data_IF_784742378854
#
_entry.id   IF_784742378854
#
_cell.length_a   1.000
_cell.length_b   1.000
_cell.length_c   1.000
_cell.angle_alpha   90.00
_cell.angle_beta   90.00
_cell.angle_gamma   90.00
#
_symmetry.space_group_name_H-M   'P 1'
#
loop_
_entity.id
_entity.type
_entity.pdbx_description
1 polymer ?
#
# COMPACT_ATOMS: atom_id res chain seq x y z
N UNK A 1 1.09 -42.90 -22.33
CA UNK A 1 1.33 -42.89 -20.99
C UNK A 1 2.64 -41.85 -20.96
N UNK A 2 3.91 -42.41 -21.88
CA UNK A 2 4.67 -41.38 -21.99
C UNK A 2 4.72 -39.79 -22.75
N UNK A 3 3.94 -39.79 -24.05
CA UNK A 3 3.69 -38.83 -24.50
C UNK A 3 2.59 -37.53 -23.49
N UNK A 4 2.06 -38.03 -22.69
CA UNK A 4 1.08 -37.07 -21.88
C UNK A 4 2.02 -36.72 -20.96
N UNK A 5 3.15 -37.73 -20.46
CA UNK A 5 4.03 -37.13 -19.17
C UNK A 5 5.04 -36.29 -19.83
N UNK A 6 5.34 -36.30 -21.07
CA UNK A 6 6.16 -35.42 -21.58
C UNK A 6 5.31 -34.12 -21.60
N UNK A 7 3.99 -34.10 -22.02
CA UNK A 7 3.53 -32.62 -22.38
C UNK A 7 3.00 -32.17 -20.77
N UNK A 8 2.45 -32.99 -19.48
CA UNK A 8 2.55 -32.41 -18.36
C UNK A 8 4.16 -31.53 -18.17
N UNK A 9 5.06 -32.46 -17.91
CA UNK A 9 6.36 -31.94 -17.70
C UNK A 9 6.86 -30.61 -18.22
N UNK A 10 6.97 -30.44 -19.73
CA UNK A 10 6.94 -29.41 -20.70
C UNK A 10 5.74 -28.12 -19.89
N UNK A 11 5.03 -28.22 -19.52
CA UNK A 11 3.51 -27.20 -19.16
C UNK A 11 4.21 -27.33 -17.27
N UNK A 12 4.60 -27.57 -16.45
CA UNK A 12 5.12 -27.44 -15.19
C UNK A 12 6.40 -26.52 -15.21
N UNK A 13 6.93 -27.17 -17.12
CA UNK A 13 8.42 -26.39 -16.66
C UNK A 13 7.79 -24.57 -17.00
N UNK A 14 7.21 -24.41 -17.91
CA UNK A 14 6.66 -23.32 -18.12
C UNK A 14 5.92 -22.64 -17.20
N UNK A 15 4.95 -23.23 -16.28
CA UNK A 15 4.47 -22.46 -15.23
C UNK A 15 6.23 -22.20 -14.19
N UNK A 16 6.91 -23.06 -13.75
CA UNK A 16 8.18 -22.36 -12.95
C UNK A 16 9.01 -21.90 -13.43
N UNK A 17 8.67 -21.43 -14.68
CA UNK A 17 9.75 -20.05 -15.56
C UNK A 17 8.72 -19.17 -14.88
N UNK A 18 7.57 -18.91 -15.65
CA UNK A 18 6.80 -17.97 -15.31
C UNK A 18 6.80 -17.18 -13.82
N UNK A 19 6.68 -18.15 -12.68
CA UNK A 19 6.95 -18.28 -11.13
C UNK A 19 8.79 -17.46 -10.82
N UNK A 20 9.26 -18.43 -11.64
CA UNK A 20 10.67 -18.10 -10.81
C UNK A 20 11.24 -16.32 -11.39
N UNK A 21 10.33 -16.01 -12.84
CA UNK A 21 10.57 -14.58 -13.16
C UNK A 21 10.12 -13.44 -12.66
N UNK A 22 8.70 -13.60 -12.07
CA UNK A 22 7.80 -13.19 -10.90
C UNK A 22 8.55 -12.89 -10.01
N UNK A 23 8.86 -13.82 -9.46
CA UNK A 23 9.51 -13.83 -7.72
C UNK A 23 11.15 -13.53 -8.43
N UNK A 24 11.62 -13.23 -9.31
CA UNK A 24 13.06 -12.69 -9.64
C UNK A 24 13.04 -11.46 -8.81
N UNK A 25 11.67 -10.28 -9.42
CA UNK A 25 11.87 -9.01 -8.88
C UNK A 25 11.99 -8.79 -7.80
N UNK A 26 11.21 -9.71 -7.00
CA UNK A 26 11.27 -9.78 -5.38
C UNK A 26 12.26 -9.70 -4.82
N UNK A 27 13.17 -10.67 -5.00
CA UNK A 27 14.39 -10.54 -4.94
C UNK A 27 15.35 -9.63 -4.85
N UNK A 28 15.12 -9.03 -6.42
CA UNK A 28 15.87 -7.75 -6.64
C UNK A 28 15.43 -6.35 -6.19
N UNK A 29 14.25 -6.27 -5.27
CA UNK A 29 13.89 -5.32 -4.35
C UNK A 29 14.35 -5.57 -2.59
N UNK A 30 14.53 -6.85 -2.47
CA UNK A 30 15.18 -7.12 -1.07
C UNK A 30 16.50 -6.75 -1.32
N UNK A 31 17.37 -6.91 -2.30
CA UNK A 31 18.90 -7.31 -2.24
C UNK A 31 18.98 -6.01 -2.66
N UNK A 32 18.30 -4.67 -3.39
CA UNK A 32 18.16 -3.94 -3.35
C UNK A 32 17.70 -2.47 -1.40
N UNK A 33 17.50 -3.53 -0.72
CA UNK A 33 16.91 -3.25 0.25
C UNK A 33 17.43 -1.01 1.15
N UNK A 34 18.73 -1.12 0.65
CA UNK A 34 19.89 0.14 1.65
C UNK A 34 19.52 0.94 0.38
N UNK A 35 19.12 0.94 -0.60
CA UNK A 35 18.64 2.41 -1.67
C UNK A 35 17.90 3.06 -0.78
N UNK A 36 18.26 4.17 -1.06
CA UNK A 36 17.58 5.74 -0.10
C UNK A 36 16.73 5.66 -1.11
N UNK A 37 15.00 6.25 -0.81
CA UNK A 37 14.15 6.86 -2.13
C UNK A 37 14.67 8.33 -2.12
N UNK A 38 13.91 8.74 -3.03
CA UNK A 38 14.08 10.46 -3.33
C UNK A 38 13.66 11.02 -2.53
N UNK A 39 13.73 12.07 -1.73
CA UNK A 39 13.82 13.43 -0.91
C UNK A 39 12.94 14.16 -2.63
N UNK A 40 11.85 15.13 -1.67
CA UNK A 40 11.67 16.14 -2.37
C UNK A 40 12.22 17.02 -1.32
N UNK A 41 12.65 18.50 -2.06
CA UNK A 41 13.23 19.77 -1.21
C UNK A 41 11.66 20.69 -0.40
N UNK A 42 11.76 21.16 -0.04
CA UNK A 42 10.51 21.90 0.78
C UNK A 42 10.60 22.34 -0.20
N UNK A 43 9.04 22.72 -0.52
CA UNK A 43 8.08 23.50 -1.08
C UNK A 43 8.42 25.34 -1.62
N UNK A 44 8.49 25.64 -2.34
CA UNK A 44 8.53 27.18 -2.65
C UNK A 44 7.13 27.50 -2.23
N UNK A 45 6.10 27.33 -2.61
CA UNK A 45 4.76 27.60 -2.70
C UNK A 45 3.51 26.68 -1.88
N UNK A 46 3.14 26.95 -1.24
CA UNK A 46 1.97 26.49 -0.63
C UNK A 46 1.04 25.72 -1.65
N UNK A 47 0.38 25.14 -1.71
CA UNK A 47 -0.50 24.61 -2.81
C UNK A 47 -1.83 24.35 -2.11
N UNK A 48 -2.99 24.59 -3.19
CA UNK A 48 -4.18 24.04 -2.25
C UNK A 48 -4.79 22.51 -2.34
N UNK A 49 -5.30 21.90 -1.56
CA UNK A 49 -5.17 20.38 -1.42
C UNK A 49 -6.93 20.45 -1.01
N UNK A 50 -7.75 19.58 -2.18
CA UNK A 50 -9.05 18.99 -1.70
C UNK A 50 -8.48 17.51 -1.05
N UNK A 51 -9.16 17.55 0.39
CA UNK A 51 -8.65 16.26 0.38
C UNK A 51 -10.09 15.07 0.94
N UNK A 52 -10.23 14.35 0.00
CA UNK A 52 -10.93 13.31 -0.17
C UNK A 52 -11.38 11.83 0.97
N UNK A 53 -12.38 11.74 1.32
CA UNK A 53 -12.84 10.84 1.92
C UNK A 53 -13.99 9.86 2.13
N UNK A 54 -13.98 8.52 0.99
CA UNK A 54 -15.28 7.73 0.95
C UNK A 54 -15.61 7.55 2.25
N UNK A 55 -16.76 6.98 2.92
CA UNK A 55 -17.57 6.47 4.00
C UNK A 55 -18.67 5.80 3.71
N UNK A 56 -18.52 4.78 4.74
CA UNK A 56 -19.98 3.86 4.51
C UNK A 56 -20.44 3.55 5.95
N UNK A 57 -21.22 3.79 6.87
CA UNK A 57 -21.23 2.96 8.29
C UNK A 57 -20.03 2.99 8.92
N UNK A 58 -19.46 4.15 9.11
CA UNK A 58 -18.11 4.57 9.27
C UNK A 58 -18.04 5.75 10.70
N UNK A 59 -19.66 5.51 11.47
CA UNK A 59 -19.75 6.50 12.61
C UNK A 59 -18.65 6.33 13.58
N UNK A 60 -18.12 5.47 14.48
CA UNK A 60 -17.11 4.85 15.49
C UNK A 60 -15.65 5.93 15.10
N UNK A 61 -15.17 6.37 14.48
CA UNK A 61 -13.97 6.28 13.56
C UNK A 61 -13.82 7.80 12.50
N UNK A 62 -14.77 7.79 11.76
CA UNK A 62 -14.83 8.87 10.74
C UNK A 62 -14.51 10.11 11.56
N UNK A 63 -15.03 10.75 12.51
CA UNK A 63 -14.56 11.95 13.90
C UNK A 63 -13.35 12.11 13.77
N UNK A 64 -12.60 11.02 14.44
CA UNK A 64 -11.18 10.84 14.33
C UNK A 64 -10.17 11.32 13.17
N UNK A 65 -10.37 10.88 12.41
CA UNK A 65 -9.47 11.15 10.81
C UNK A 65 -10.03 12.47 10.50
N UNK A 66 -11.16 12.94 10.60
CA UNK A 66 -10.96 14.43 10.19
C UNK A 66 -10.81 14.95 11.31
N UNK A 67 -10.75 14.93 12.45
CA UNK A 67 -10.00 15.87 13.46
C UNK A 67 -8.43 15.97 13.68
N UNK A 68 -7.90 14.66 13.05
CA UNK A 68 -6.56 14.10 12.94
C UNK A 68 -6.41 15.09 11.54
N UNK A 69 -6.73 15.37 10.27
CA UNK A 69 -6.16 15.90 9.29
C UNK A 69 -6.39 17.41 9.32
N UNK A 70 -7.61 18.40 10.40
CA UNK A 70 -7.64 19.72 10.86
C UNK A 70 -6.65 19.78 11.57
N UNK A 71 -5.56 19.06 11.79
CA UNK A 71 -4.58 18.72 13.33
C UNK A 71 -2.83 18.96 12.07
N UNK A 72 -3.20 19.28 10.83
CA UNK A 72 -1.78 18.86 10.09
C UNK A 72 -0.97 20.20 10.54
N UNK A 73 0.19 19.97 10.18
CA UNK A 73 1.19 21.13 10.26
C UNK A 73 1.19 21.55 8.83
N UNK A 74 -0.19 21.93 8.32
CA UNK A 74 -0.12 22.92 6.96
C UNK A 74 -1.56 24.33 7.31
N UNK A 75 -1.08 25.33 6.84
CA UNK A 75 -2.31 26.20 6.44
C UNK A 75 -3.56 25.55 6.40
N UNK A 76 -4.26 26.10 7.34
CA UNK A 76 -5.86 25.50 7.31
C UNK A 76 -7.18 25.96 6.07
N UNK A 77 -6.36 27.43 5.38
CA UNK A 77 -7.29 27.93 4.54
C UNK A 77 -6.43 27.30 3.16
N UNK A 78 -5.43 26.77 3.55
CA UNK A 78 -4.75 25.77 2.18
C UNK A 78 -5.49 24.61 1.64
N UNK A 79 -6.33 23.67 2.89
CA UNK A 79 -7.49 22.23 2.42
C UNK A 79 -8.25 22.42 3.07
N UNK A 80 -9.20 21.91 2.35
CA UNK A 80 -10.67 21.25 2.75
C UNK A 80 -11.04 19.96 2.89
N UNK A 81 -11.92 19.04 3.87
CA UNK A 81 -11.97 17.79 3.83
C UNK A 81 -13.16 17.95 3.47
N UNK A 82 -13.29 16.93 2.44
CA UNK A 82 -15.15 16.39 1.67
C UNK A 82 -14.95 15.05 2.42
N UNK A 83 -15.94 14.91 3.28
CA UNK A 83 -16.43 13.36 3.25
C UNK A 83 -17.50 12.87 2.42
N UNK A 84 -17.52 11.90 1.83
CA UNK A 84 -18.66 11.10 0.82
C UNK A 84 -19.33 10.25 1.46
N UNK A 85 -20.25 10.91 2.31
CA UNK A 85 -21.06 9.61 2.87
C UNK A 85 -22.19 8.87 2.05
N UNK A 86 -21.67 7.53 2.04
CA UNK A 86 -22.31 6.33 0.51
C UNK A 86 -22.95 5.57 1.38
N UNK A 87 -24.53 5.65 1.23
CA UNK A 87 -25.01 4.35 1.45
C UNK A 87 -25.28 4.25 3.01
N UNK A 88 -25.36 5.94 4.13
CA UNK A 88 -24.74 5.42 5.27
C UNK A 88 -26.15 5.29 5.84
N UNK A 89 -26.48 4.36 6.70
CA UNK A 89 -27.70 3.90 7.27
C UNK A 89 -27.29 4.53 9.21
N UNK A 90 -26.24 4.59 9.59
CA UNK A 90 -25.73 5.33 10.91
C UNK A 90 -25.46 6.70 10.85
N UNK A 91 -24.86 7.04 11.79
CA UNK A 91 -24.53 9.10 12.46
C UNK A 91 -23.06 9.00 11.44
N UNK A 92 -22.70 8.52 10.57
CA UNK A 92 -21.45 8.66 9.70
C UNK A 92 -21.29 10.13 9.12
N UNK A 93 -22.44 11.06 8.65
CA UNK A 93 -22.29 11.88 8.08
C UNK A 93 -23.00 12.93 8.84
N UNK A 94 -23.74 12.83 10.11
CA UNK A 94 -23.42 13.85 11.31
C UNK A 94 -22.16 13.52 11.88
N UNK A 95 -21.39 12.89 12.35
CA UNK A 95 -19.95 12.66 12.72
C UNK A 95 -19.16 13.41 11.86
N UNK A 96 -19.29 13.08 10.46
CA UNK A 96 -18.24 13.91 9.67
C UNK A 96 -18.52 15.46 9.80
N UNK A 97 -19.55 15.78 10.14
CA UNK A 97 -20.36 17.50 9.84
C UNK A 97 -19.54 18.03 11.22
N UNK A 98 -19.79 17.47 12.49
CA UNK A 98 -19.60 17.86 13.53
C UNK A 98 -18.48 17.73 13.79
N UNK A 99 -17.26 17.24 13.41
CA UNK A 99 -15.51 17.17 13.26
C UNK A 99 -15.26 17.93 12.22
N UNK A 100 -16.13 19.11 11.47
CA UNK A 100 -15.67 19.85 10.53
C UNK A 100 -15.29 19.73 9.25
N UNK A 101 -15.92 18.16 8.60
CA UNK A 101 -15.89 18.06 7.09
C UNK A 101 -16.96 18.71 6.40
N UNK A 102 -16.87 18.94 5.13
CA UNK A 102 -17.61 19.18 4.26
C UNK A 102 -18.43 17.83 3.66
N UNK A 103 -19.63 17.67 3.97
CA UNK A 103 -20.19 16.36 3.97
C UNK A 103 -21.40 16.10 2.32
N UNK A 104 -20.94 15.42 1.69
CA UNK A 104 -21.75 15.15 0.53
C UNK A 104 -22.40 13.90 0.63
N UNK A 105 -24.03 13.47 1.03
CA UNK A 105 -24.30 12.49 0.89
C UNK A 105 -24.69 11.88 -0.04
N UNK A 106 -24.54 10.54 -0.89
CA UNK A 106 -25.07 10.02 -2.09
C UNK A 106 -25.29 8.75 -1.48
N UNK A 107 -27.23 8.58 -2.10
CA UNK A 107 -27.81 7.61 -1.75
C UNK A 107 -28.19 7.31 -2.76
N UNK A 108 -28.04 5.88 -2.96
CA UNK A 108 -28.40 5.23 -4.35
C UNK A 108 -28.73 3.36 -4.54
N UNK A 109 -30.01 3.27 -4.37
CA UNK A 109 -30.29 1.98 -3.86
C UNK A 109 -29.62 0.92 -5.40
N UNK A 110 -29.12 1.30 -6.32
CA UNK A 110 -28.58 0.55 -7.41
C UNK A 110 -27.44 -0.54 -6.82
N UNK A 111 -27.47 -1.89 -6.85
CA UNK A 111 -26.46 -2.81 -6.55
C UNK A 111 -25.11 -2.50 -6.98
N UNK A 112 -25.03 -1.95 -8.31
CA UNK A 112 -24.12 -1.53 -8.80
C UNK A 112 -23.09 -0.67 -8.24
N UNK A 113 -24.19 0.43 -7.73
CA UNK A 113 -23.58 1.48 -7.47
C UNK A 113 -22.86 1.25 -6.17
N UNK A 114 -23.05 0.01 -5.13
CA UNK A 114 -22.43 0.39 -3.63
C UNK A 114 -21.07 -0.31 -3.37
N UNK A 115 -19.98 0.59 -4.39
CA UNK A 115 -18.69 0.30 -4.20
C UNK A 115 -18.51 1.96 -4.20
N UNK A 116 -16.72 1.73 -3.67
CA UNK A 116 -16.15 3.18 -3.29
C UNK A 116 -15.63 4.39 -4.40
N UNK A 117 -15.53 3.32 -5.60
CA UNK A 117 -15.39 4.25 -7.07
C UNK A 117 -16.64 5.13 -7.09
N UNK A 118 -17.38 4.59 -6.87
CA UNK A 118 -18.62 5.80 -7.13
C UNK A 118 -19.03 6.67 -6.07
N UNK A 119 -18.99 6.34 -5.16
CA UNK A 119 -19.14 7.78 -4.19
C UNK A 119 -17.41 8.52 -4.33
N UNK A 120 -16.51 8.23 -5.26
CA UNK A 120 -15.55 9.00 -5.20
C UNK A 120 -15.80 9.36 -6.88
N UNK A 121 -16.65 9.36 -7.68
CA UNK A 121 -17.26 9.69 -8.99
C UNK A 121 -18.12 10.81 -8.31
N UNK A 122 -18.86 10.43 -7.67
CA UNK A 122 -19.80 11.15 -7.14
C UNK A 122 -19.33 12.75 -6.39
N UNK A 123 -18.40 12.36 -5.36
CA UNK A 123 -17.74 13.27 -4.89
C UNK A 123 -16.65 14.30 -5.76
N UNK A 124 -16.31 13.49 -6.42
CA UNK A 124 -14.92 14.75 -7.36
C UNK A 124 -16.04 15.06 -8.48
N UNK A 125 -16.96 15.15 -8.82
CA UNK A 125 -17.97 15.87 -9.93
C UNK A 125 -18.20 16.89 -8.67
N UNK A 126 -18.93 16.47 -7.74
CA UNK A 126 -19.41 18.00 -6.69
C UNK A 126 -18.52 18.87 -6.67
N UNK A 127 -17.23 18.26 -6.30
CA UNK A 127 -16.33 19.46 -6.01
C UNK A 127 -15.89 20.25 -7.01
N UNK A 128 -15.51 19.54 -8.48
CA UNK A 128 -14.97 20.24 -9.27
C UNK A 128 -16.41 20.93 -9.85
N UNK A 129 -17.45 20.83 -9.51
CA UNK A 129 -18.90 21.75 -9.87
C UNK A 129 -18.97 22.89 -8.85
N UNK A 130 -18.64 22.86 -7.98
CA UNK A 130 -18.81 23.50 -6.54
C UNK A 130 -17.43 24.40 -5.99
N UNK A 131 -16.34 24.17 -6.37
CA UNK A 131 -15.11 24.46 -6.50
C UNK A 131 -13.79 24.38 -7.24
N UNK A 132 -13.40 25.45 -8.10
CA UNK A 132 -12.79 25.25 -8.77
C UNK A 132 -11.05 25.69 -8.32
N UNK A 133 -10.53 26.20 -6.90
CA UNK A 133 -9.21 26.33 -6.89
C UNK A 133 -8.34 25.64 -6.07
N UNK A 134 -8.63 23.95 -5.90
CA UNK A 134 -7.86 23.29 -5.81
C UNK A 134 -6.94 22.90 -7.04
N UNK A 135 -5.83 22.49 -6.58
CA UNK A 135 -4.72 22.04 -7.26
C UNK A 135 -4.13 20.65 -7.25
N UNK A 136 -4.31 19.96 -6.37
CA UNK A 136 -4.11 18.68 -6.12
C UNK A 136 -5.30 18.07 -4.89
N UNK A 137 -5.44 16.68 -4.73
CA UNK A 137 -6.44 15.97 -4.04
C UNK A 137 -5.35 14.88 -3.67
N UNK A 138 -6.23 14.73 -2.03
CA UNK A 138 -5.40 13.36 -1.27
C UNK A 138 -6.55 12.69 -1.07
N UNK A 139 -6.70 11.57 -1.30
CA UNK A 139 -7.77 10.30 -1.08
C UNK A 139 -7.03 9.47 0.59
N UNK A 140 -7.98 9.67 1.27
CA UNK A 140 -7.86 9.13 2.78
C UNK A 140 -9.23 8.14 2.72
N UNK A 141 -9.20 6.92 3.35
CA UNK A 141 -10.30 5.93 3.73
C UNK A 141 -10.73 6.85 5.58
N UNK A 142 -11.71 6.42 5.56
CA UNK A 142 -12.97 6.72 6.98
C UNK A 142 -12.24 6.45 8.32
N UNK A 143 -11.02 5.14 8.41
CA UNK A 143 -10.58 4.95 9.62
C UNK A 143 -8.70 5.42 9.37
N UNK A 144 -8.27 6.03 8.39
CA UNK A 144 -6.67 6.07 8.08
C UNK A 144 -6.35 6.88 8.98
N UNK A 145 -5.44 6.67 9.75
CA UNK A 145 -4.47 8.42 9.99
C UNK A 145 -2.94 8.13 9.80
N UNK A 146 -2.50 9.41 9.76
CA UNK A 146 -1.17 10.08 9.35
C UNK A 146 -0.20 10.37 10.01
N UNK A 147 0.55 11.10 9.99
CA UNK A 147 1.36 11.90 10.74
C UNK A 147 1.30 12.98 10.39
N UNK A 148 1.50 14.01 11.81
CA UNK A 148 1.10 15.82 11.84
C UNK A 148 1.63 16.46 10.51
N UNK A 149 2.64 16.04 9.72
CA UNK A 149 3.34 16.56 8.15
C UNK A 149 2.96 16.34 6.76
N UNK A 150 2.20 15.18 6.76
CA UNK A 150 1.36 14.18 5.58
C UNK A 150 1.15 15.39 4.33
N UNK A 151 0.89 16.60 4.65
CA UNK A 151 0.32 17.63 3.61
C UNK A 151 1.02 18.26 3.52
N UNK A 152 2.20 18.63 4.60
CA UNK A 152 3.50 19.33 4.26
C UNK A 152 4.36 18.37 3.29
N UNK A 153 4.54 17.14 3.44
CA UNK A 153 5.27 16.25 2.13
C UNK A 153 4.47 16.35 1.55
N UNK A 154 3.35 15.79 1.06
CA UNK A 154 2.51 15.52 -0.15
C UNK A 154 2.83 17.30 -1.15
N UNK A 155 2.66 18.29 -0.15
CA UNK A 155 2.66 19.67 -1.15
C UNK A 155 4.50 19.65 -1.15
N UNK A 156 5.52 19.16 -0.82
CA UNK A 156 6.77 19.18 -1.53
C UNK A 156 7.02 18.48 -2.24
N UNK A 157 6.11 17.51 -2.76
CA UNK A 157 6.47 16.69 -3.71
C UNK A 157 5.47 17.41 -4.82
N UNK A 158 4.09 17.99 -4.65
CA UNK A 158 3.51 18.56 -5.42
C UNK A 158 4.41 19.41 -5.84
N UNK A 159 4.93 20.78 -5.62
CA UNK A 159 5.55 21.99 -5.74
C UNK A 159 6.94 21.53 -6.49
N UNK A 160 7.82 20.17 -6.30
CA UNK A 160 8.39 19.42 -7.46
C UNK A 160 7.93 18.94 -8.50
N UNK A 161 7.10 19.44 -8.55
CA UNK A 161 6.23 18.53 -10.39
C UNK A 161 6.06 17.45 -10.02
N UNK A 162 5.31 16.17 -8.88
CA UNK A 162 4.82 15.01 -9.09
C UNK A 162 3.38 15.26 -9.35
N UNK A 163 2.68 14.59 -10.23
CA UNK A 163 1.52 14.72 -9.97
C UNK A 163 0.33 13.42 -9.28
N UNK A 164 0.98 12.70 -9.27
CA UNK A 164 0.43 11.66 -8.65
C UNK A 164 1.41 10.81 -7.89
N UNK A 165 1.00 10.53 -6.46
CA UNK A 165 1.89 10.07 -5.60
C UNK A 165 1.00 8.78 -4.76
N UNK A 166 2.33 7.91 -4.22
CA UNK A 166 2.17 6.98 -3.41
C UNK A 166 2.81 7.39 -1.74
N UNK A 167 2.06 7.06 -0.66
CA UNK A 167 2.59 7.63 0.72
C UNK A 167 3.09 6.62 1.14
N UNK A 168 3.89 6.69 2.08
CA UNK A 168 4.45 5.53 3.38
C UNK A 168 3.20 4.91 4.02
N UNK A 169 2.55 3.52 3.96
CA UNK A 169 2.07 2.61 4.61
C UNK A 169 2.45 2.11 5.67
N UNK A 170 1.59 2.14 6.46
CA UNK A 170 1.88 2.01 8.38
C UNK A 170 0.66 1.20 8.65
N UNK A 171 0.95 0.53 9.86
CA UNK A 171 -0.35 0.21 10.84
C UNK A 171 -0.41 0.54 12.07
N UNK A 172 -1.46 1.12 12.43
CA UNK A 172 -1.95 1.51 14.02
C UNK A 172 -2.12 -0.08 14.60
N UNK A 173 -2.20 -0.98 14.45
CA UNK A 173 -3.05 -1.82 15.22
C UNK A 173 -1.93 -3.42 15.25
N UNK A 174 -0.49 -3.02 14.56
CA UNK A 174 0.22 -4.10 14.34
C UNK A 174 0.75 -5.12 15.82
N UNK A 175 0.55 -4.53 16.49
CA UNK A 175 1.47 -4.87 17.95
C UNK A 175 -0.23 -6.11 18.74
N UNK A 176 -1.28 -6.05 17.93
CA UNK A 176 -2.83 -6.74 18.55
C UNK A 176 -2.69 -7.69 18.24
N UNK A 177 -2.16 -8.33 17.53
CA UNK A 177 -2.54 -9.74 17.09
C UNK A 177 -1.57 -10.27 15.80
N UNK A 178 -1.44 -11.32 15.60
CA UNK A 178 -0.74 -12.32 14.88
C UNK A 178 -1.28 -11.50 13.38
N UNK A 179 -2.43 -11.83 12.77
CA UNK A 179 -2.75 -11.66 11.98
C UNK A 179 -3.00 -9.81 11.48
N UNK A 180 -3.14 -9.19 12.14
CA UNK A 180 -2.85 -7.62 12.37
C UNK A 180 -0.98 -7.27 12.31
N UNK A 181 -0.49 -7.82 12.94
CA UNK A 181 0.77 -7.98 12.57
C UNK A 181 1.11 -8.56 11.38
N UNK A 182 1.12 -9.44 10.91
CA UNK A 182 2.04 -9.76 9.74
C UNK A 182 0.86 -9.16 8.69
N UNK A 183 0.26 -8.32 8.18
CA UNK A 183 -0.67 -7.60 7.35
C UNK A 183 -0.10 -6.13 7.60
N UNK A 184 0.50 -5.43 8.97
CA UNK A 184 0.91 -4.45 9.54
C UNK A 184 2.14 -4.41 8.59
N UNK A 185 3.37 -5.66 9.19
CA UNK A 185 4.50 -5.88 8.42
C UNK A 185 4.76 -6.48 6.79
N UNK A 186 3.56 -6.22 6.33
CA UNK A 186 4.03 -6.90 4.84
C UNK A 186 3.52 -5.62 4.38
N UNK A 187 2.82 -4.59 4.53
CA UNK A 187 2.67 -3.11 4.19
C UNK A 187 3.91 -2.39 4.49
N UNK A 188 4.56 -2.27 5.67
CA UNK A 188 5.93 -1.96 5.81
C UNK A 188 6.74 -2.52 5.13
N UNK A 189 7.01 -3.42 4.47
CA UNK A 189 7.72 -4.25 3.88
C UNK A 189 7.79 -3.67 2.56
N UNK A 190 6.12 -3.78 1.90
CA UNK A 190 6.33 -2.94 0.74
C UNK A 190 6.62 -1.51 0.67
N UNK A 191 6.63 -1.15 1.03
CA UNK A 191 6.84 0.63 1.58
C UNK A 191 8.43 0.76 1.48
N UNK A 192 8.63 -0.22 2.56
CA UNK A 192 10.12 0.19 2.97
C UNK A 192 10.87 -0.59 1.50
N UNK A 193 10.81 -1.41 0.90
CA UNK A 193 11.67 -2.61 0.17
C UNK A 193 11.24 -2.01 -0.99
N UNK A 194 9.66 -2.43 -1.77
CA UNK A 194 9.63 -2.13 -3.14
C UNK A 194 9.39 -0.90 -3.24
N UNK A 195 8.70 0.20 -2.78
CA UNK A 195 8.60 1.52 -2.77
C UNK A 195 10.17 2.25 -2.62
N UNK A 196 10.52 2.07 -2.18
CA UNK A 196 11.92 2.81 -1.92
C UNK A 196 12.72 2.14 -2.98
N UNK A 197 12.93 1.32 -3.22
CA UNK A 197 13.98 0.70 -4.62
C UNK A 197 13.30 1.45 -5.71
N UNK A 198 12.12 1.29 -5.51
CA UNK A 198 11.35 1.76 -7.13
C UNK A 198 11.77 3.12 -7.19
N UNK A 199 11.67 3.99 -5.72
CA UNK A 199 11.56 5.53 -6.13
C UNK A 199 13.10 5.56 -6.09
N UNK A 200 14.49 5.17 -5.73
CA UNK A 200 15.82 5.28 -6.49
C UNK A 200 16.01 4.79 -7.80
N UNK A 201 15.49 4.17 -8.38
CA UNK A 201 15.65 3.67 -9.30
C UNK A 201 14.27 4.45 -10.41
N UNK A 202 13.69 5.20 -10.06
CA UNK A 202 12.61 6.20 -10.32
C UNK A 202 12.10 5.48 -11.41
N UNK A 203 11.72 4.33 -10.88
CA UNK A 203 10.56 3.76 -11.61
C UNK A 203 8.75 4.29 -10.94
N UNK A 204 8.18 3.64 -11.30
CA UNK A 204 6.37 4.05 -11.21
C UNK A 204 6.29 3.26 -9.50
N UNK A 205 5.08 3.79 -8.88
CA UNK A 205 4.35 3.12 -7.70
C UNK A 205 3.08 2.50 -8.43
N UNK A 206 2.70 1.32 -7.63
CA UNK A 206 1.49 1.09 -7.61
C UNK A 206 0.33 2.13 -6.51
N UNK A 207 -0.58 2.18 -6.92
CA UNK A 207 -1.55 3.17 -5.76
C UNK A 207 -2.23 1.97 -5.50
N UNK A 208 -2.50 2.33 -3.47
CA UNK A 208 -3.10 1.49 -2.85
C UNK A 208 -4.38 2.62 -1.75
N UNK A 209 -4.93 3.56 -2.54
CA UNK A 209 -6.28 4.06 -1.86
C UNK A 209 -5.92 4.97 -0.88
N UNK A 210 -5.35 4.79 0.04
CA UNK A 210 -4.72 4.83 1.13
C UNK A 210 -3.92 6.23 1.31
N UNK A 211 -3.78 7.68 1.39
CA UNK A 211 -3.32 8.65 1.22
C UNK A 211 -2.67 8.93 0.39
N UNK A 212 -3.12 8.77 -1.17
CA UNK A 212 -2.65 9.02 -2.21
C UNK A 212 -3.31 9.97 -3.05
N UNK A 213 -2.47 10.75 -3.53
CA UNK A 213 -1.93 11.91 -4.09
C UNK A 213 -2.37 12.29 -5.70
N UNK A 214 -3.58 13.22 -5.91
CA UNK A 214 -3.81 13.30 -7.77
C UNK A 214 -4.00 14.62 -7.67
N UNK A 215 -2.97 14.97 -8.78
CA UNK A 215 -2.99 16.70 -9.56
C UNK A 215 -4.73 16.88 -9.74
N UNK A 216 -4.98 17.89 -9.81
CA UNK A 216 -6.45 18.60 -10.14
C UNK A 216 -6.81 18.08 -11.88
N UNK A 217 -5.09 18.49 -12.02
CA UNK A 217 -5.90 18.85 -13.69
C UNK A 217 -5.52 17.36 -14.63
N UNK A 218 -5.68 16.19 -13.67
CA UNK A 218 -5.70 14.68 -14.31
C UNK A 218 -7.16 14.60 -13.94
N UNK A 219 -8.13 14.76 -12.94
CA UNK A 219 -8.95 14.57 -12.65
C UNK A 219 -10.06 15.47 -13.74
N UNK A 220 -9.65 16.64 -13.63
CA UNK A 220 -10.26 17.75 -14.90
C UNK A 220 -10.37 17.19 -16.61
N UNK A 221 -8.88 16.80 -16.79
CA UNK A 221 -9.21 16.06 -18.20
C UNK A 221 -9.85 14.73 -18.34
N UNK A 222 -9.77 13.91 -17.12
CA UNK A 222 -11.17 13.44 -16.97
C UNK A 222 -12.44 13.36 -16.62
N UNK A 223 -13.14 14.34 -16.32
CA UNK A 223 -14.04 15.07 -15.79
C UNK A 223 -14.94 14.24 -15.08
N UNK A 224 -13.88 14.06 -14.02
CA UNK A 224 -13.81 13.51 -12.52
C UNK A 224 -13.32 11.86 -12.57
N UNK A 225 -13.70 11.34 -11.43
CA UNK A 225 -13.13 9.66 -11.24
C UNK A 225 -14.12 8.64 -12.33
N UNK A 226 -13.49 8.22 -12.94
CA UNK A 226 -13.50 7.28 -13.96
C UNK A 226 -13.62 5.65 -13.86
N UNK A 227 -12.45 5.54 -12.85
CA UNK A 227 -12.28 4.17 -12.71
C UNK A 227 -12.72 3.99 -11.71
N UNK A 228 -13.96 2.46 -12.05
CA UNK A 228 -14.80 1.86 -11.18
C UNK A 228 -14.96 0.45 -11.17
N UNK A 229 -13.48 -0.37 -11.16
CA UNK A 229 -13.50 -1.64 -10.76
C UNK A 229 -13.12 -1.73 -9.11
N UNK A 230 -13.15 -3.00 -8.85
CA UNK A 230 -12.99 -3.09 -7.33
C UNK A 230 -11.69 -2.94 -6.94
N UNK A 231 -10.99 -2.63 -7.20
CA UNK A 231 -9.02 -2.21 -7.31
C UNK A 231 -9.32 -0.92 -7.85
N UNK A 232 -9.99 -0.04 -7.71
CA UNK A 232 -10.09 1.41 -8.37
C UNK A 232 -9.00 2.40 -8.61
N UNK A 233 -7.94 2.43 -7.20
CA UNK A 233 -6.83 2.71 -6.87
C UNK A 233 -5.65 2.34 -8.43
N UNK A 234 -5.90 1.00 -8.16
CA UNK A 234 -4.70 0.66 -9.22
C UNK A 234 -5.15 0.10 -10.60
N UNK A 235 -6.30 0.37 -11.05
CA UNK A 235 -7.04 0.70 -12.01
C UNK A 235 -6.59 2.31 -12.40
N UNK A 236 -6.80 3.55 -11.52
CA UNK A 236 -6.14 4.48 -11.89
C UNK A 236 -5.07 4.79 -12.49
N UNK A 237 -3.66 4.11 -11.19
CA UNK A 237 -2.43 3.78 -11.77
C UNK A 237 -2.27 3.47 -12.78
N UNK A 238 -2.69 2.54 -13.92
CA UNK A 238 -2.09 1.99 -14.79
C UNK A 238 -2.60 2.59 -15.92
N UNK A 239 -3.88 3.01 -15.80
CA UNK A 239 -4.88 4.01 -17.19
C UNK A 239 -3.50 5.15 -16.71
N UNK A 240 -3.45 5.90 -16.02
CA UNK A 240 -2.35 7.04 -15.72
C UNK A 240 -1.59 6.99 -16.23
N UNK A 241 -0.86 5.89 -16.26
CA UNK A 241 0.49 5.70 -16.50
C UNK A 241 0.78 5.02 -18.10
N UNK A 242 -0.18 4.84 -18.50
CA UNK A 242 -0.72 4.62 -20.07
C UNK A 242 -0.80 5.23 -20.88
N UNK A 243 -1.76 6.59 -20.53
CA UNK A 243 -1.72 8.06 -20.96
C UNK A 243 -0.48 9.34 -20.52
N UNK A 244 0.82 8.50 -20.10
CA UNK A 244 1.99 9.13 -20.06
C UNK A 244 2.42 9.11 -18.61
N UNK A 245 1.39 9.78 -17.62
CA UNK A 245 1.36 9.91 -16.35
C UNK A 245 2.49 9.57 -15.38
N UNK A 246 3.57 9.66 -14.27
CA UNK A 246 4.39 9.19 -13.78
C UNK A 246 4.02 8.92 -12.39
N UNK A 247 3.99 7.98 -11.50
CA UNK A 247 3.73 7.88 -10.17
C UNK A 247 4.90 7.71 -9.40
N UNK A 248 4.87 8.22 -8.53
CA UNK A 248 5.79 8.78 -7.24
C UNK A 248 5.93 8.22 -6.21
N UNK A 249 6.90 7.91 -5.21
CA UNK A 249 6.93 8.01 -4.24
C UNK A 249 6.96 8.95 -2.68
N UNK A 250 6.36 8.86 -2.08
CA UNK A 250 6.86 9.96 -0.48
C UNK A 250 6.83 9.57 0.44
N UNK A 251 8.58 9.27 0.93
CA UNK A 251 8.26 8.00 1.95
C UNK A 251 8.19 9.17 3.11
N UNK A 252 8.15 10.32 3.10
CA UNK A 252 7.91 10.53 4.37
C UNK A 252 6.45 11.39 4.81
N UNK A 253 5.39 10.85 4.01
CA UNK A 253 3.82 10.77 4.54
C UNK A 253 3.54 9.65 4.66
N UNK A 254 2.83 9.24 5.59
CA UNK A 254 3.12 8.07 6.59
C UNK A 254 1.41 7.95 6.90
N UNK A 255 0.61 6.66 6.06
CA UNK A 255 -0.45 6.91 6.47
C UNK A 255 -0.49 5.21 7.71
N UNK A 256 -1.52 5.52 8.61
CA UNK A 256 -1.48 4.14 9.59
C UNK A 256 -2.74 3.66 9.16
N UNK A 257 -3.89 2.89 8.48
CA UNK A 257 -4.13 1.76 8.41
C UNK A 257 -4.64 1.08 9.81
N UNK A 258 -5.83 0.45 9.52
CA UNK A 258 -6.40 -0.56 10.92
C UNK A 258 -6.07 -2.00 9.97
N UNK A 259 -5.45 -2.84 10.12
CA UNK A 259 -5.00 -4.24 9.82
C UNK A 259 -6.14 -5.06 9.91
N UNK A 260 -6.90 -6.15 9.10
CA UNK A 260 -7.30 -7.05 9.34
C UNK A 260 -7.09 -7.57 11.14
N UNK A 261 -7.69 -8.09 11.90
CA UNK A 261 -7.34 -8.76 13.52
C UNK A 261 -7.82 -10.18 13.22
N UNK A 262 -8.70 -10.56 12.11
CA UNK A 262 -9.38 -12.20 11.90
C UNK A 262 -8.51 -12.35 10.69
N UNK A 263 -8.71 -14.18 10.64
CA UNK A 263 -8.23 -14.88 9.41
C UNK A 263 -9.69 -14.67 8.62
N UNK A 264 -10.79 -14.32 9.02
CA UNK A 264 -12.32 -14.32 8.01
C UNK A 264 -12.34 -13.01 7.48
N UNK A 265 -11.65 -11.81 7.96
CA UNK A 265 -11.65 -10.16 7.73
C UNK A 265 -10.49 -10.29 6.39
N UNK A 266 -9.13 -10.89 7.18
CA UNK A 266 -8.12 -11.42 5.94
C UNK A 266 -8.34 -12.04 4.77
N UNK A 267 -9.06 -13.25 4.91
CA UNK A 267 -9.91 -13.95 3.21
C UNK A 267 -10.81 -12.95 2.55
N UNK A 268 -11.55 -12.39 3.37
CA UNK A 268 -12.52 -11.39 2.64
C UNK A 268 -12.04 -10.54 1.97
N UNK A 269 -11.24 -9.57 2.51
CA UNK A 269 -10.21 -8.54 1.62
C UNK A 269 -9.24 -9.43 0.40
N UNK A 270 -8.73 -10.38 0.83
CA UNK A 270 -8.08 -10.84 -0.04
C UNK A 270 -8.78 -11.13 -0.83
N UNK A 271 -9.53 -11.68 -1.00
CA UNK A 271 -11.13 -12.50 -2.02
C UNK A 271 -11.09 -10.98 -3.01
N UNK A 272 -11.39 -9.85 -2.71
CA UNK A 272 -11.65 -8.70 -2.95
C UNK A 272 -10.73 -8.19 -4.62
N UNK A 273 -9.77 -7.87 -3.78
CA UNK A 273 -8.49 -7.64 -4.16
C UNK A 273 -8.03 -9.03 -5.57
N UNK A 274 -8.09 -9.97 -5.04
CA UNK A 274 -7.86 -11.41 -6.21
C UNK A 274 -9.15 -10.79 -7.29
N UNK A 275 -10.37 -10.73 -7.31
CA UNK A 275 -11.22 -10.40 -8.06
C UNK A 275 -10.95 -9.56 -8.92
N UNK A 276 -10.60 -8.29 -8.05
CA UNK A 276 -10.16 -7.30 -8.97
C UNK A 276 -9.27 -6.77 -9.90
N UNK A 277 -7.85 -7.25 -9.31
CA UNK A 277 -6.44 -7.43 -9.87
C UNK A 277 -6.50 -8.39 -10.77
N UNK A 278 -6.85 -9.76 -10.54
CA UNK A 278 -7.27 -10.47 -12.05
C UNK A 278 -7.36 -10.28 -13.14
N UNK A 279 -8.87 -9.70 -13.15
CA UNK A 279 -9.33 -8.48 -14.10
C UNK A 279 -8.15 -7.70 -14.64
N UNK A 280 -7.69 -6.86 -13.83
CA UNK A 280 -6.24 -5.74 -13.99
C UNK A 280 -5.67 -6.11 -14.89
N UNK A 281 -4.92 -7.53 -14.55
CA UNK A 281 -3.87 -7.98 -15.17
C UNK A 281 -3.83 -8.65 -16.62
N UNK A 282 -5.53 -8.67 -16.65
CA UNK A 282 -5.67 -9.14 -18.68
C UNK A 282 -6.17 -7.88 -19.23
N UNK A 283 -6.99 -6.76 -18.30
CA UNK A 283 -6.92 -5.53 -19.00
C UNK A 283 -6.16 -4.52 -19.55
N UNK A 284 -5.34 -4.27 -18.08
CA UNK A 284 -3.95 -3.08 -17.86
C UNK A 284 -2.88 -3.96 -18.43
N UNK A 285 -2.47 -4.57 -17.12
CA UNK A 285 -1.38 -5.54 -17.30
C UNK A 285 -0.50 -6.17 -18.62
N UNK A 286 -1.45 -6.87 -19.16
CA UNK A 286 -0.75 -6.88 -20.73
C UNK A 286 -0.35 -5.69 -21.96
N UNK A 287 -1.32 -5.04 -21.23
CA UNK A 287 -1.19 -3.29 -21.85
C UNK A 287 0.54 -3.21 -21.66
N UNK A 288 0.60 -2.74 -20.43
CA UNK A 288 1.36 -2.79 -19.84
C UNK A 288 3.02 -2.91 -20.44
N UNK A 289 2.68 -4.20 -20.23
CA UNK A 289 3.68 -5.42 -20.93
C UNK A 289 4.11 -5.24 -22.41
N UNK A 290 2.96 -4.86 -23.31
CA UNK A 290 3.40 -4.26 -24.59
C UNK A 290 3.87 -2.87 -24.77
N UNK A 291 3.80 -2.14 -23.65
CA UNK A 291 3.86 -0.67 -24.13
C UNK A 291 5.43 -0.65 -23.55
N UNK A 292 5.99 -1.25 -22.95
CA UNK A 292 7.57 -1.22 -22.34
C UNK A 292 8.17 -1.72 -23.79
N UNK A 293 7.65 -2.64 -24.32
CA UNK A 293 8.85 -2.83 -25.74
C UNK A 293 8.54 -1.60 -26.64
N UNK A 294 7.76 -0.68 -26.34
CA UNK A 294 7.75 0.89 -27.24
C UNK A 294 8.37 1.75 -26.84
N UNK A 295 8.33 2.17 -25.33
CA UNK A 295 8.95 2.67 -24.52
C UNK A 295 9.91 2.73 -24.13
N UNK A 296 10.50 1.16 -23.73
CA UNK A 296 11.75 1.69 -22.46
C UNK A 296 11.17 1.53 -21.19
N UNK A 297 10.09 2.32 -20.79
CA UNK A 297 9.92 2.59 -19.41
C UNK A 297 9.84 1.23 -18.93
N UNK A 298 10.73 1.26 -17.88
CA UNK A 298 10.82 -0.13 -17.03
C UNK A 298 9.63 -0.17 -16.08
N UNK A 299 9.10 0.91 -14.95
CA UNK A 299 7.59 1.29 -14.93
C UNK A 299 6.53 -0.08 -15.08
N UNK A 300 6.28 0.11 -16.79
CA UNK A 300 5.30 -1.05 -17.29
C UNK A 300 5.78 -2.37 -17.07
N UNK A 301 6.65 -2.57 -16.78
CA UNK A 301 7.49 -3.86 -16.90
C UNK A 301 7.22 -4.27 -15.31
N UNK A 302 8.12 -3.87 -14.66
CA UNK A 302 7.79 -3.81 -13.12
C UNK A 302 6.53 -3.90 -12.50
N UNK A 303 5.25 -3.25 -12.88
CA UNK A 303 3.61 -3.11 -12.59
C UNK A 303 3.26 -4.26 -13.33
N UNK A 304 3.62 -4.41 -14.37
CA UNK A 304 3.05 -5.99 -15.03
C UNK A 304 3.47 -7.15 -14.21
N UNK A 305 4.62 -7.73 -14.05
CA UNK A 305 5.54 -8.31 -12.88
C UNK A 305 4.75 -8.36 -11.81
N UNK A 306 4.48 -7.06 -11.20
CA UNK A 306 3.75 -6.99 -9.45
C UNK A 306 2.29 -7.82 -9.73
N UNK A 307 1.70 -7.19 -11.06
CA UNK A 307 0.24 -8.10 -11.11
C UNK A 307 0.59 -9.70 -11.80
N UNK A 308 1.36 -9.90 -11.89
CA UNK A 308 1.63 -11.30 -12.72
C UNK A 308 1.18 -12.48 -11.48
N UNK A 309 2.01 -12.00 -10.34
CA UNK A 309 1.93 -12.92 -8.88
C UNK A 309 0.59 -12.98 -8.78
N UNK A 310 -0.96 -12.69 -9.18
CA UNK A 310 -2.36 -12.86 -9.17
C UNK A 310 -2.65 -14.29 -9.84
N UNK A 311 -2.80 -14.34 -11.66
CA UNK A 311 -1.98 -15.67 -12.22
C UNK A 311 -1.40 -16.94 -11.34
N UNK A 312 -0.20 -16.37 -11.29
CA UNK A 312 1.08 -17.43 -10.25
C UNK A 312 0.03 -17.84 -9.11
N UNK A 313 -0.26 -17.23 -8.18
CA UNK A 313 -1.08 -17.74 -6.88
C UNK A 313 -1.90 -18.90 -7.44
N UNK A 314 -2.98 -18.41 -8.82
CA UNK A 314 -3.52 -19.52 -9.47
C UNK A 314 -3.46 -20.80 -9.68
N UNK A 315 -1.84 -20.69 -10.43
CA UNK A 315 -1.32 -21.68 -11.16
C UNK A 315 -0.47 -22.32 -9.92
N UNK A 316 -0.07 -21.81 -8.10
CA UNK A 316 0.26 -22.54 -7.44
C UNK A 316 -0.42 -23.16 -6.43
N UNK A 317 -1.91 -22.46 -6.79
CA UNK A 317 -3.11 -23.10 -5.58
C UNK A 317 -3.91 -24.23 -6.25
N UNK A 318 -3.09 -24.32 -8.04
CA UNK A 318 -4.02 -25.37 -8.98
C UNK A 318 -3.33 -26.55 -9.50
N UNK A 319 -2.51 -25.58 -10.80
CA UNK A 319 -1.26 -26.86 -11.27
C UNK A 319 -0.55 -27.29 -10.52
N UNK A 320 0.47 -26.82 -9.53
CA UNK A 320 1.70 -27.71 -9.12
C UNK A 320 0.86 -28.79 -7.96
N UNK A 321 -0.16 -28.22 -7.00
CA UNK A 321 -0.80 -29.31 -6.49
C UNK A 321 -1.32 -30.47 -7.45
N UNK A 322 -1.86 -30.21 -8.62
CA UNK A 322 -1.99 -31.23 -9.23
C UNK A 322 -1.33 -32.22 -9.84
N UNK A 323 -0.08 -31.52 -10.64
CA UNK A 323 0.48 -31.81 -10.99
C UNK A 323 2.13 -32.83 -10.35
N UNK A 324 2.45 -32.14 -9.23
CA UNK A 324 2.78 -32.79 -8.10
C UNK A 324 2.10 -34.19 -7.09
N UNK A 325 0.47 -33.76 -6.77
CA UNK A 325 0.25 -35.08 -6.53
C UNK A 325 -0.35 -36.17 -7.67
N UNK A 326 -0.29 -35.87 -8.53
CA UNK A 326 0.00 -36.76 -10.03
C UNK A 326 1.45 -37.80 -9.99
N UNK A 327 2.36 -36.96 -10.14
CA UNK A 327 3.68 -37.67 -10.21
C UNK A 327 4.07 -38.30 -8.63
N UNK A 328 3.34 -37.77 -7.37
CA UNK A 328 3.56 -38.49 -6.18
C UNK A 328 3.15 -40.22 -6.68
N UNK A 329 1.56 -39.88 -7.00
CA UNK A 329 0.53 -40.92 -6.67
C UNK A 329 1.14 -42.13 -7.74
N UNK A 330 1.37 -41.74 -9.02
CA UNK A 330 2.36 -42.40 -10.53
C UNK A 330 3.29 -43.29 -9.34
N UNK A 331 4.65 -42.57 -8.61
CA UNK A 331 5.36 -43.10 -8.24
C UNK A 331 5.77 -43.82 -7.27
N UNK A 332 4.38 -43.76 -6.34
CA UNK A 332 3.48 -44.59 -5.27
C UNK A 332 3.24 -45.82 -5.67
N UNK A 333 2.23 -45.99 -6.46
CA UNK A 333 1.79 -47.24 -7.90
C UNK A 333 2.94 -48.13 -8.09
N UNK A 334 3.62 -47.43 -8.68
CA UNK A 334 5.07 -48.29 -9.26
C UNK A 334 6.19 -48.67 -8.46
N UNK A 335 6.07 -48.57 -6.93
CA UNK A 335 7.07 -48.64 -5.97
C UNK A 335 8.16 -47.61 -6.18
N UNK A 336 8.57 -47.06 -7.01
CA UNK A 336 9.73 -45.84 -7.65
C UNK A 336 10.00 -45.02 -5.85
N UNK A 337 10.57 -45.60 -4.80
CA UNK A 337 11.20 -45.13 -3.64
C UNK A 337 12.16 -44.00 -3.77
N UNK A 338 12.58 -43.77 -5.06
CA UNK A 338 13.44 -42.81 -5.30
C UNK A 338 12.88 -41.79 -5.93
N UNK A 339 12.02 -41.89 -6.41
CA UNK A 339 11.02 -40.80 -7.00
C UNK A 339 10.22 -40.16 -5.93
N UNK A 340 10.10 -40.68 -4.85
CA UNK A 340 9.22 -40.58 -3.99
C UNK A 340 9.86 -39.36 -2.66
N UNK A 341 11.25 -40.04 -2.50
CA UNK A 341 12.01 -39.33 -1.92
C UNK A 341 12.54 -38.37 -2.03
N UNK A 342 13.32 -38.31 -3.74
CA UNK A 342 13.02 -37.10 -4.57
C UNK A 342 12.37 -36.14 -4.17
N UNK A 343 10.86 -36.21 -4.68
CA UNK A 343 9.84 -35.20 -4.62
C UNK A 343 9.54 -34.29 -3.35
N UNK A 344 9.69 -35.38 -2.12
CA UNK A 344 9.90 -35.08 -0.70
C UNK A 344 10.93 -34.03 -0.34
N UNK A 345 11.75 -34.67 -1.02
CA UNK A 345 13.05 -33.48 -0.50
C UNK A 345 12.73 -32.04 -1.13
N UNK A 346 12.43 -32.54 -2.58
CA UNK A 346 12.32 -30.63 -3.70
C UNK A 346 11.34 -30.18 -2.56
N UNK A 347 10.15 -30.35 -2.34
CA UNK A 347 8.59 -29.75 -1.76
C UNK A 347 9.95 -29.48 -0.29
N UNK A 348 10.29 -30.07 0.06
CA UNK A 348 10.95 -29.69 1.33
C UNK A 348 11.73 -28.55 1.13
N UNK A 349 12.39 -28.76 0.34
CA UNK A 349 13.50 -27.46 0.30
C UNK A 349 12.59 -26.18 -0.39
N UNK A 350 11.73 -26.44 -1.63
CA UNK A 350 11.01 -25.06 -1.61
C UNK A 350 9.97 -24.05 -0.79
N UNK A 351 9.23 -25.45 0.48
CA UNK A 351 8.78 -24.74 1.48
C UNK A 351 9.69 -24.23 2.87
N UNK A 352 11.19 -24.75 2.60
CA UNK A 352 11.91 -23.86 3.30
C UNK A 352 13.07 -22.28 2.99
N UNK A 353 13.70 -22.76 1.71
CA UNK A 353 14.58 -21.85 1.27
C UNK A 353 13.78 -21.11 0.29
N UNK A 354 12.52 -21.37 -0.43
CA UNK A 354 11.80 -20.49 -1.30
C UNK A 354 11.15 -19.95 -0.61
N UNK A 355 10.43 -20.08 0.37
CA UNK A 355 9.35 -19.69 1.10
C UNK A 355 9.48 -19.96 2.43
N UNK A 356 9.72 -20.11 3.47
CA UNK A 356 9.60 -20.33 4.91
C UNK A 356 10.78 -19.33 5.12
N UNK A 357 12.18 -19.79 4.68
CA UNK A 357 13.21 -18.48 5.00
C UNK A 357 13.14 -17.09 4.30
N UNK A 358 12.54 -16.38 2.94
CA UNK A 358 12.65 -15.07 2.21
C UNK A 358 11.62 -14.83 3.09
N UNK A 359 10.42 -15.05 3.41
CA UNK A 359 9.33 -14.70 3.87
C UNK A 359 9.80 -13.91 5.72
N UNK A 360 9.85 -14.98 6.47
CA UNK A 360 10.64 -14.47 7.56
C UNK A 360 11.91 -13.45 7.42
N UNK A 361 12.49 -13.82 7.14
CA UNK A 361 13.94 -12.35 6.58
C UNK A 361 13.43 -11.29 6.41
N UNK A 362 12.04 -11.44 5.14
CA UNK A 362 12.08 -9.73 5.07
C UNK A 362 10.98 -9.38 5.71
N UNK A 363 10.04 -10.38 6.61
CA UNK A 363 9.25 -9.68 7.67
C UNK A 363 10.63 -8.87 8.85
N UNK A 364 11.41 -9.57 8.94
CA UNK A 364 12.42 -9.59 9.94
C UNK A 364 12.90 -8.02 9.41
N UNK A 365 13.72 -8.09 8.50
CA UNK A 365 14.58 -6.71 8.27
C UNK A 365 13.44 -5.80 7.53
N UNK A 366 12.31 -5.82 7.55
CA UNK A 366 11.28 -4.47 7.33
C UNK A 366 11.03 -4.03 8.84
N UNK A 367 11.05 -4.90 10.11
CA UNK A 367 10.78 -4.66 11.43
C UNK A 367 11.97 -3.96 11.87
N UNK A 368 13.22 -4.67 11.14
CA UNK A 368 14.19 -3.91 11.85
C UNK A 368 14.52 -2.58 11.17
N UNK A 369 14.77 -2.44 10.14
CA UNK A 369 14.57 -0.82 9.27
C UNK A 369 13.70 -0.26 9.72
N UNK A 370 12.97 -0.22 10.27
CA UNK A 370 11.44 0.67 10.45
C UNK A 370 11.61 0.43 11.70
N UNK A 371 12.17 0.01 12.70
CA UNK A 371 11.63 0.00 14.07
C UNK A 371 11.31 1.12 14.58
N UNK A 372 11.81 2.73 13.90
CA UNK A 372 11.22 3.89 14.61
C UNK A 372 9.63 4.12 14.14
N UNK A 373 9.47 3.66 13.34
CA UNK A 373 8.09 4.10 12.40
C UNK A 373 6.82 2.76 13.25
N UNK A 374 7.38 1.78 13.88
CA UNK A 374 6.91 1.03 14.39
C UNK A 374 6.45 1.32 15.98
N UNK A 375 4.83 1.59 16.21
CA UNK A 375 4.79 1.95 17.37
C UNK A 375 4.40 0.46 18.46
N UNK A 376 5.43 -0.13 18.44
CA UNK A 376 4.98 -1.52 19.13
C UNK A 376 6.51 -2.21 19.49
N UNK A 377 7.02 -2.75 20.38
CA UNK A 377 7.26 -3.62 21.55
C UNK A 377 8.39 -4.56 20.13
N UNK A 378 9.78 -4.45 20.04
CA UNK A 378 9.88 -5.64 19.37
C UNK A 378 9.36 -7.28 19.74
N UNK A 379 9.39 -7.73 20.46
CA UNK A 379 8.92 -9.12 20.73
C UNK A 379 7.98 -8.98 20.63
N UNK A 380 6.71 -8.23 20.77
CA UNK A 380 5.17 -8.32 19.90
C UNK A 380 5.38 -8.72 18.71
N UNK A 381 5.94 -8.39 17.85
CA UNK A 381 6.43 -8.39 16.27
C UNK A 381 6.86 -9.80 16.44
N UNK A 382 7.58 -10.77 16.87
CA UNK A 382 8.59 -12.23 16.65
C UNK A 382 7.21 -12.91 15.81
N UNK A 383 5.99 -13.30 16.90
CA UNK A 383 4.73 -14.07 16.20
C UNK A 383 4.86 -13.75 14.98
N UNK A 384 4.23 -12.48 14.49
CA UNK A 384 4.00 -12.14 13.20
C UNK A 384 4.93 -12.41 12.22
N UNK A 385 6.83 -11.75 12.75
CA UNK A 385 7.93 -12.36 11.46
C UNK A 385 7.92 -13.84 11.37
N UNK A 386 7.96 -14.75 12.29
CA UNK A 386 7.87 -16.37 12.63
C UNK A 386 6.72 -16.89 11.50
N UNK A 387 5.22 -16.27 11.45
CA UNK A 387 4.56 -16.89 11.27
C UNK A 387 3.77 -15.93 9.46
N UNK A 388 4.87 -14.69 9.18
CA UNK A 388 4.36 -14.82 8.07
C UNK A 388 4.52 -15.43 6.88
N UNK A 389 5.38 -16.73 6.83
CA UNK A 389 5.32 -17.54 5.93
C UNK A 389 3.52 -18.22 5.43
N UNK A 390 3.45 -18.70 6.49
CA UNK A 390 1.51 -19.30 7.12
C UNK A 390 0.55 -18.30 6.58
N UNK A 391 0.98 -16.85 6.78
CA UNK A 391 0.06 -15.47 6.17
C UNK A 391 -0.20 -15.68 4.62
N UNK A 392 1.18 -16.05 4.06
CA UNK A 392 1.50 -16.01 2.48
C UNK A 392 0.61 -17.13 1.83
N UNK A 393 0.74 -17.78 2.56
CA UNK A 393 -0.10 -19.51 2.31
C UNK A 393 -1.70 -18.95 2.35
N UNK A 394 -2.14 -18.68 3.38
CA UNK A 394 -3.64 -17.56 3.41
C UNK A 394 -4.14 -16.54 2.53
N UNK A 395 -2.85 -16.39 1.74
CA UNK A 395 -3.15 -14.91 1.26
C UNK A 395 -3.20 -15.43 -0.10
N UNK A 396 -2.60 -16.14 -0.80
CA UNK A 396 -2.09 -17.25 -2.20
C UNK A 396 -3.25 -18.07 -2.42
N UNK A 397 -3.92 -18.57 -1.28
CA UNK A 397 -4.96 -19.53 -1.35
C UNK A 397 -6.63 -18.61 -1.29
N UNK A 398 -6.75 -17.33 -0.56
CA UNK A 398 -7.56 -16.39 -0.60
C UNK A 398 -7.72 -15.67 -1.80
N UNK A 399 -6.54 -15.06 -2.42
CA UNK A 399 -6.76 -14.26 -3.89
C UNK A 399 -7.35 -15.25 -4.91
N UNK A 400 -6.37 -16.57 -4.70
CA UNK A 400 -7.35 -17.60 -5.74
C UNK A 400 -8.44 -17.96 -5.93
N UNK A 401 -9.13 -17.75 -4.52
CA UNK A 401 -11.03 -18.03 -4.15
C UNK A 401 -11.23 -16.62 -4.60
N UNK A 402 -10.35 -16.14 -4.88
CA UNK A 402 -11.12 -14.41 -5.04
C UNK A 402 -11.27 -13.95 -6.62
N UNK A 403 -10.51 -15.14 -7.16
CA UNK A 403 -10.96 -14.85 -8.63
C UNK A 403 -11.56 -15.53 -9.14
N UNK A 404 -12.40 -16.86 -8.64
CA UNK A 404 -13.36 -17.53 -8.72
C UNK A 404 -14.81 -17.26 -8.25
N UNK A 405 -14.86 -16.01 -7.53
CA UNK A 405 -16.12 -16.17 -6.86
C UNK A 405 -16.29 -13.85 -7.14
N UNK A 406 -17.48 -13.45 -6.58
CA UNK A 406 -18.21 -12.21 -6.94
C UNK A 406 -18.25 -12.05 -5.45
N UNK A 407 -17.20 -11.36 -4.52
CA UNK A 407 -17.22 -10.78 -3.34
C UNK A 407 -17.78 -9.30 -3.21
N UNK A 408 -19.23 -9.43 -2.03
CA UNK A 408 -19.37 -8.11 -1.77
C UNK A 408 -18.75 -7.56 -0.24
N UNK A 409 -19.26 -6.42 -0.53
CA UNK A 409 -18.65 -5.77 0.74
C UNK A 409 -19.28 -5.92 1.79
N UNK A 410 -18.90 -6.32 2.83
CA UNK A 410 -19.10 -6.51 4.36
C UNK A 410 -19.19 -5.62 5.22
N UNK A 411 -19.37 -5.03 5.94
CA UNK A 411 -19.05 -4.39 7.30
C UNK A 411 -17.79 -5.15 7.79
N UNK A 412 -16.96 -4.66 8.56
CA UNK A 412 -15.94 -5.15 8.91
C UNK A 412 -15.70 -4.42 10.60
N UNK A 413 -15.70 -5.29 11.52
CA UNK A 413 -15.52 -4.94 12.83
C UNK A 413 -14.26 -4.29 13.33
N UNK A 414 -14.39 -2.88 13.08
CA UNK A 414 -13.25 -1.66 13.45
C UNK A 414 -12.42 -2.58 14.67
N UNK A 415 -11.13 -2.24 14.86
CA UNK A 415 -9.89 -2.53 15.98
C UNK A 415 -10.65 -1.64 16.48
N UNK A 416 -10.65 -1.77 18.15
CA UNK A 416 -10.75 -0.63 18.83
C UNK A 416 -9.53 -0.44 19.25
N UNK A 417 -9.40 0.93 19.07
CA UNK A 417 -7.73 1.35 19.75
C UNK A 417 -7.44 1.07 21.27
N UNK A 418 -6.56 0.66 21.16
CA UNK A 418 -5.81 0.51 22.54
C UNK A 418 -6.39 1.62 23.34
N UNK A 419 -7.26 1.89 24.26
CA UNK A 419 -7.25 3.02 25.20
C UNK A 419 -5.03 3.58 25.55
N UNK A 420 -4.89 4.60 25.66
CA UNK A 420 -3.96 5.46 25.76
C UNK A 420 -3.80 4.84 26.98
N UNK A 421 -2.86 4.17 27.28
CA UNK A 421 -1.98 3.96 28.45
C UNK A 421 -2.28 5.04 29.44
N UNK A 422 -2.52 4.97 30.24
CA UNK A 422 -2.63 6.21 31.23
C UNK A 422 -0.80 6.02 32.07
N UNK A 423 0.03 7.09 31.35
CA UNK A 423 1.60 7.92 32.08
C UNK A 423 1.95 6.92 30.74
N UNK A 424 2.51 7.75 29.55
CA UNK A 424 4.07 7.98 29.18
C UNK A 424 3.83 9.57 28.52
N UNK A 425 4.34 10.16 29.87
CA UNK A 425 4.46 12.21 29.95
C UNK A 425 5.81 11.34 28.68
N UNK A 426 5.92 12.80 27.98
CA UNK A 426 6.85 12.91 26.71
C UNK A 426 7.95 13.10 27.42
N UNK A 427 9.04 13.14 27.40
CA UNK A 427 9.83 13.84 28.44
C UNK A 427 10.53 15.21 27.75
N UNK A 428 10.19 16.19 29.03
CA UNK A 428 10.27 17.05 28.32
C UNK A 428 11.60 17.75 27.05
N UNK A 429 10.91 18.01 25.86
CA UNK A 429 11.81 18.59 25.07
C UNK A 429 12.68 19.82 25.82
N UNK A 430 13.93 19.32 25.92
CA UNK A 430 15.05 20.43 26.49
C UNK A 430 15.50 21.43 25.62
N UNK A 431 14.52 22.56 25.81
CA UNK A 431 15.18 23.60 24.79
C UNK A 431 16.51 23.82 24.89
N UNK A 432 17.44 24.35 23.65
CA UNK A 432 18.56 24.87 23.67
C UNK A 432 18.09 26.17 23.80
N UNK A 433 18.59 26.72 25.01
CA UNK A 433 18.67 28.04 25.05
C UNK A 433 20.01 28.62 24.53
N UNK A 434 19.46 30.19 24.13
CA UNK A 434 20.36 30.40 23.23
C UNK A 434 21.27 30.94 24.55
N UNK A 435 22.60 30.61 24.54
CA UNK A 435 23.63 31.34 25.45
C UNK A 435 23.99 32.07 25.00
N UNK A 436 23.78 33.63 25.05
CA UNK A 436 24.19 34.77 24.95
C UNK A 436 25.12 35.30 26.31
N UNK A 437 26.04 34.91 26.85
CA UNK A 437 26.82 35.93 27.80
C UNK A 437 28.47 35.29 28.06
N UNK A 438 29.24 35.52 27.01
CA UNK A 438 30.63 35.88 28.01
C UNK A 438 31.54 36.89 27.13
N UNK A 439 31.10 38.09 27.50
CA UNK A 439 32.19 38.94 27.75
C UNK A 439 33.62 39.12 29.24
N UNK A 440 34.29 38.83 29.15
CA UNK A 440 35.35 38.89 30.12
C UNK A 440 36.67 39.42 29.40
N UNK A 441 37.16 41.00 28.93
CA UNK A 441 38.18 41.51 28.85
C UNK A 441 39.71 41.14 29.09
N UNK A 442 40.23 40.70 28.14
CA UNK A 442 41.70 41.16 28.30
C UNK A 442 42.26 42.18 27.43
N UNK A 443 42.44 43.41 27.99
CA UNK A 443 43.45 43.91 27.48
C UNK A 443 44.81 43.46 26.68
N UNK A 444 44.97 44.40 25.58
CA UNK A 444 46.25 45.03 25.63
C UNK A 444 47.00 45.60 24.16
N UNK A 445 47.36 46.64 23.32
CA UNK A 445 48.12 47.64 22.69
C UNK A 445 47.98 46.72 21.11
N UNK A 446 47.66 48.16 20.11
CA UNK A 446 47.74 48.23 19.15
C UNK A 446 49.28 48.71 19.03
N UNK A 447 50.32 48.90 18.22
CA UNK A 447 50.99 50.04 17.68
C UNK A 447 50.71 49.76 16.00
N UNK A 448 50.58 51.12 15.33
CA UNK A 448 50.20 51.87 14.35
C UNK A 448 50.90 50.91 12.69
N UNK A 449 49.98 51.26 11.80
CA UNK A 449 49.61 51.20 10.37
C UNK A 449 51.37 51.74 9.77
N UNK A 450 51.41 51.15 8.65
CA UNK A 450 52.78 51.81 7.72
C UNK A 450 52.89 51.35 6.70
N UNK A 451 52.25 51.76 5.74
CA UNK A 451 52.37 51.81 3.96
C UNK A 451 51.40 50.89 3.42
#
# INVERSE_FOLDING_TARGET
MEIFNRVIDIVNNVFLVLCSIAFAVQIIYVLFFWLKPKKYPPAKTQHRFGIIIPARNEEEVIGDTVRKLLQQNYPRELYDIFVVAHNCTDKTAERAREAGAVVFECNDDDPKHKRVSYALQYGFRKILEEYDNYEAFIRFDADNLMNDDFIARMNDAFDAGVKIAKCFENSKNIDQNVWSGVSGLYYIRDSRIACHVRSALHTDQMLTGAGMMVSADILRRHNGWKCMGVSEDAEFTLQAMLEGERTRYVPDAIVYEDQPSTLRDTVNRNKRMGNGLFKLFFTHGLRCFGKFFTTFRFGFLDLFLTLLFVPIAVVACTWFPLYYGYKIIAAAVLGDTATLIMFGKLIGYILLFAFYLPFTLQSLLAALLERKRINAPFHKLLPAIFLSPLFMIVYAISICLGVFSRPTWKKIRRNVAPSPAEGQEEPPQEGKACDASDQEIKERDDPPAEE
#
